data_IF_485726185703
#
_entry.id   IF_485726185703
#
_cell.length_a   1.000
_cell.length_b   1.000
_cell.length_c   1.000
_cell.angle_alpha   90.00
_cell.angle_beta   90.00
_cell.angle_gamma   90.00
#
_symmetry.space_group_name_H-M   'P 1'
#
loop_
_entity.id
_entity.type
_entity.pdbx_description
1 polymer ?
#
# COMPACT_ATOMS: atom_id res chain seq x y z
N UNK A 1 14.73 -14.62 -13.44
CA UNK A 1 13.61 -13.67 -14.16
C UNK A 1 13.57 -13.12 -12.62
N UNK A 2 14.18 -11.43 -12.63
CA UNK A 2 13.51 -10.58 -11.66
C UNK A 2 11.87 -10.39 -11.82
N UNK A 3 11.36 -10.67 -10.82
CA UNK A 3 9.71 -9.76 -10.73
C UNK A 3 9.24 -8.72 -10.98
N UNK A 4 8.86 -7.62 -11.00
CA UNK A 4 8.50 -6.01 -11.47
C UNK A 4 7.99 -5.82 -10.16
N UNK A 5 7.62 -6.56 -9.33
CA UNK A 5 7.11 -6.40 -7.47
C UNK A 5 8.48 -7.37 -7.17
N UNK A 6 9.01 -7.23 -6.25
CA UNK A 6 10.42 -7.86 -5.54
C UNK A 6 9.19 -8.02 -3.82
N UNK A 7 10.67 -8.65 -3.23
CA UNK A 7 10.07 -8.87 -1.79
C UNK A 7 9.83 -7.89 -1.22
N UNK A 8 10.55 -6.99 -0.99
CA UNK A 8 10.43 -5.34 -0.56
C UNK A 8 8.80 -5.09 -0.85
N UNK A 9 8.34 -5.12 -1.90
CA UNK A 9 6.73 -4.86 -2.28
C UNK A 9 5.92 -5.53 -1.36
N UNK A 10 6.30 -6.97 -1.24
CA UNK A 10 5.51 -8.11 -0.52
C UNK A 10 5.78 -8.01 0.86
N UNK A 11 6.98 -7.51 1.46
CA UNK A 11 7.19 -6.96 2.84
C UNK A 11 6.16 -5.55 3.22
N UNK A 12 6.21 -4.97 2.14
CA UNK A 12 5.81 -3.40 2.75
C UNK A 12 4.23 -3.70 2.49
N UNK A 13 3.65 -4.64 1.49
CA UNK A 13 2.17 -4.68 1.94
C UNK A 13 1.73 -5.36 3.24
N UNK A 14 2.77 -6.06 3.48
CA UNK A 14 2.33 -6.95 4.56
C UNK A 14 2.38 -6.15 6.43
N UNK A 15 3.78 -5.13 6.03
CA UNK A 15 3.58 -4.21 6.97
C UNK A 15 2.26 -3.18 6.91
N UNK A 16 1.80 -2.88 5.96
CA UNK A 16 0.97 -1.82 6.03
C UNK A 16 0.04 -2.70 6.07
N UNK A 17 -0.38 -3.67 5.74
CA UNK A 17 -1.59 -4.05 6.10
C UNK A 17 -2.00 -4.56 8.00
N UNK A 18 -0.82 -4.98 8.62
CA UNK A 18 -0.69 -5.00 10.10
C UNK A 18 -0.83 -3.75 10.83
N UNK A 19 -0.51 -2.53 9.98
CA UNK A 19 0.03 -1.16 10.35
C UNK A 19 -1.64 -1.03 10.94
N UNK A 20 -2.92 -1.31 9.95
CA UNK A 20 -3.99 -0.51 9.75
C UNK A 20 -4.77 -1.39 10.15
N UNK A 21 -4.65 -2.34 10.68
CA UNK A 21 -5.61 -3.93 11.02
C UNK A 21 -6.72 -3.63 11.73
N UNK A 22 -6.75 -2.51 12.53
CA UNK A 22 -7.45 -2.04 13.49
C UNK A 22 -8.42 -0.88 12.98
N UNK A 23 -8.37 0.11 12.11
CA UNK A 23 -8.22 1.26 11.67
C UNK A 23 -9.50 1.27 10.63
N UNK A 24 -10.29 1.90 10.39
CA UNK A 24 -11.74 2.14 9.85
C UNK A 24 -11.12 3.66 9.29
N UNK A 25 -11.86 3.83 7.81
CA UNK A 25 -12.10 4.98 7.45
C UNK A 25 -13.05 5.82 8.09
N UNK A 26 -12.84 6.70 8.19
CA UNK A 26 -14.14 7.91 9.07
C UNK A 26 -14.98 8.34 8.00
N UNK A 27 -15.79 7.83 8.15
CA UNK A 27 -17.59 8.41 7.94
C UNK A 27 -18.61 7.18 7.11
N UNK A 28 -16.90 6.21 6.37
CA UNK A 28 -17.46 4.78 5.68
C UNK A 28 -17.08 3.54 6.42
N UNK A 29 -16.47 3.62 7.55
CA UNK A 29 -17.09 2.29 8.20
C UNK A 29 -15.67 1.92 7.78
N UNK A 30 -15.29 0.97 6.53
CA UNK A 30 -14.89 0.40 6.03
C UNK A 30 -13.11 0.04 6.16
N UNK A 31 -12.43 -0.77 6.48
CA UNK A 31 -10.71 -0.82 6.58
C UNK A 31 -10.45 0.06 5.74
N UNK A 32 -9.54 1.29 6.71
CA UNK A 32 -8.30 1.85 6.22
C UNK A 32 -7.36 1.52 5.11
N UNK A 33 -6.94 0.68 5.43
CA UNK A 33 -6.23 -0.52 4.47
C UNK A 33 -6.49 -0.51 2.99
N UNK A 34 -7.60 -0.32 2.56
CA UNK A 34 -8.44 -0.35 1.69
C UNK A 34 -8.13 1.27 0.68
N UNK A 35 -7.66 2.25 1.54
CA UNK A 35 -6.57 3.38 1.01
C UNK A 35 -5.81 3.25 0.78
N UNK A 36 -4.65 3.11 1.41
CA UNK A 36 -3.63 2.93 0.70
C UNK A 36 -3.04 1.46 -0.72
N UNK A 37 -3.88 1.18 -0.37
CA UNK A 37 -3.84 0.20 -1.38
C UNK A 37 -4.35 0.39 -2.89
N UNK A 38 -5.47 1.32 -2.72
CA UNK A 38 -6.02 1.79 -3.71
C UNK A 38 -4.90 2.38 -4.46
N UNK A 39 -3.78 3.13 -3.42
CA UNK A 39 -3.14 4.88 -3.95
C UNK A 39 -1.79 3.84 -4.30
N UNK A 40 -1.86 2.98 -4.02
CA UNK A 40 -0.44 1.59 -4.40
C UNK A 40 -0.56 0.73 -6.00
N UNK A 41 -2.23 0.86 -5.87
CA UNK A 41 -2.51 0.74 -7.61
C UNK A 41 -2.68 1.84 -8.42
N UNK A 42 -2.88 2.92 -8.32
CA UNK A 42 -2.95 3.87 -8.75
C UNK A 42 -1.36 4.15 -9.48
N UNK A 43 -0.82 4.49 -8.92
CA UNK A 43 0.83 4.17 -8.86
C UNK A 43 1.64 3.49 -9.84
N UNK A 44 1.14 2.06 -9.50
CA UNK A 44 1.09 0.60 -10.63
C UNK A 44 0.53 1.39 -12.13
N UNK A 45 -0.66 1.76 -12.19
CA UNK A 45 -0.85 2.74 -13.29
C UNK A 45 -0.47 3.44 -14.23
N UNK A 46 -0.54 4.05 -13.75
CA UNK A 46 1.04 5.78 -13.99
C UNK A 46 1.80 5.20 -14.38
N UNK A 47 2.48 4.08 -14.53
CA UNK A 47 3.89 3.70 -14.95
C UNK A 47 4.91 4.17 -13.46
N UNK A 48 4.56 4.18 -12.43
CA UNK A 48 5.42 4.62 -11.08
C UNK A 48 5.89 2.80 -11.06
N UNK A 49 7.60 3.53 -10.21
CA UNK A 49 7.77 2.52 -9.25
C UNK A 49 8.00 1.36 -8.31
N UNK A 50 8.72 0.49 -8.11
CA UNK A 50 8.71 -0.20 -7.36
C UNK A 50 8.94 0.58 -5.70
N UNK A 51 9.26 1.33 -6.12
CA UNK A 51 9.50 2.59 -4.70
C UNK A 51 8.72 3.37 -4.13
N UNK A 52 8.42 3.66 -5.86
CA UNK A 52 6.98 4.66 -5.57
C UNK A 52 5.54 4.33 -4.88
N UNK A 53 5.37 3.01 -5.78
CA UNK A 53 4.55 1.98 -5.01
C UNK A 53 4.33 1.65 -3.82
N UNK A 54 5.51 1.25 -3.50
CA UNK A 54 6.13 1.18 -1.59
C UNK A 54 5.96 2.32 -0.52
N UNK A 55 6.50 3.34 -1.20
CA UNK A 55 6.07 4.65 -0.44
C UNK A 55 4.33 4.89 -0.67
N UNK A 56 3.95 4.83 -1.45
CA UNK A 56 2.08 4.77 -1.61
C UNK A 56 1.60 3.83 -0.40
N UNK A 57 1.82 2.72 -0.19
CA UNK A 57 1.28 1.75 0.64
C UNK A 57 1.88 2.02 2.12
N UNK A 58 2.93 2.98 2.47
CA UNK A 58 3.23 3.41 3.46
C UNK A 58 3.33 5.05 4.11
N UNK A 59 2.46 5.68 3.42
CA UNK A 59 1.86 7.08 2.93
C UNK A 59 1.55 7.43 4.80
N UNK A 60 0.50 6.99 4.75
CA UNK A 60 0.05 7.16 5.93
C UNK A 60 0.42 6.20 7.40
N UNK A 61 1.46 6.12 7.27
CA UNK A 61 2.30 5.19 8.37
C UNK A 61 3.17 6.71 9.06
N UNK A 62 3.38 5.77 10.80
CA UNK A 62 4.26 7.31 11.11
C UNK A 62 5.32 7.57 10.72
#
# INVERSE_FOLDING_TARGET
MRGLLTERFIEALGFATRLHDTQLRKGSGVPYFAHPLAVASLVLEAGGTEDEAIAALLHDGP
#
